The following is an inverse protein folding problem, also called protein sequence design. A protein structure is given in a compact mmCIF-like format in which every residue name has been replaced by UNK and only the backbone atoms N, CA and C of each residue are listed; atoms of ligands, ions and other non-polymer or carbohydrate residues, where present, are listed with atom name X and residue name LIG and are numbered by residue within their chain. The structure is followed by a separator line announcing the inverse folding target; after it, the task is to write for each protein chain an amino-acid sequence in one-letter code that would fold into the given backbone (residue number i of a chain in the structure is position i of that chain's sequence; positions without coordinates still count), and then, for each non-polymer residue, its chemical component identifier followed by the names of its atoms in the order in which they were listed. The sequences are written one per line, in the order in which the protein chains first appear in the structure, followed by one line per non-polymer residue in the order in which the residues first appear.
data_IF_584007249546
#
_entry.id   IF_584007249546
#
_cell.length_a   1.000
_cell.length_b   1.000
_cell.length_c   1.000
_cell.angle_alpha   90.00
_cell.angle_beta   90.00
_cell.angle_gamma   90.00
#
_symmetry.space_group_name_H-M   'P 1'
#
loop_
_entity.id
_entity.type
_entity.pdbx_description
1 polymer ?
#
# COMPACT_ATOMS: atom_id res chain seq x y z
N UNK A 1 20.06 -6.29 8.16
CA UNK A 1 19.06 -7.75 8.73
C UNK A 1 18.90 -8.42 7.09
N UNK A 2 19.70 -9.46 6.33
CA UNK A 2 19.13 -10.16 6.04
C UNK A 2 17.37 -10.76 5.71
N UNK A 3 16.58 -10.29 4.89
CA UNK A 3 15.29 -11.06 4.96
C UNK A 3 15.43 -12.28 4.38
N UNK A 4 14.72 -13.05 5.45
CA UNK A 4 14.68 -14.46 5.72
C UNK A 4 15.29 -15.38 4.60
N UNK A 5 16.83 -15.69 4.60
CA UNK A 5 17.63 -16.72 4.11
C UNK A 5 16.91 -17.99 3.81
N UNK A 6 15.84 -18.47 3.90
CA UNK A 6 15.23 -19.59 3.65
C UNK A 6 14.60 -19.97 2.20
N UNK A 7 15.80 -20.41 1.58
CA UNK A 7 15.43 -20.75 0.41
C UNK A 7 14.65 -19.86 -0.68
N UNK A 8 15.26 -18.78 -1.06
CA UNK A 8 15.03 -17.83 -2.48
C UNK A 8 15.86 -18.67 -3.61
N UNK A 9 14.98 -20.30 -4.21
CA UNK A 9 15.96 -20.53 -5.16
C UNK A 9 16.24 -20.11 -6.58
N UNK A 10 17.17 -20.61 -7.20
CA UNK A 10 17.73 -19.64 -8.31
C UNK A 10 16.38 -19.67 -9.53
N UNK A 11 15.28 -20.83 -9.49
CA UNK A 11 14.20 -21.16 -9.86
C UNK A 11 13.07 -20.28 -9.59
N UNK A 12 12.63 -20.11 -8.52
CA UNK A 12 12.36 -19.08 -7.86
C UNK A 12 12.30 -17.72 -8.35
N UNK A 13 13.39 -16.91 -8.20
CA UNK A 13 13.97 -15.96 -8.70
C UNK A 13 14.12 -15.47 -9.99
N UNK A 14 14.07 -16.41 -11.22
CA UNK A 14 13.72 -16.26 -12.26
C UNK A 14 12.24 -16.63 -12.84
N UNK A 15 11.44 -17.43 -12.00
CA UNK A 15 9.91 -17.05 -12.30
C UNK A 15 9.61 -15.69 -12.08
N UNK A 16 9.98 -14.98 -10.65
CA UNK A 16 10.06 -13.89 -10.26
C UNK A 16 10.46 -12.71 -11.18
N UNK A 17 12.02 -13.21 -11.47
CA UNK A 17 12.02 -12.06 -12.61
C UNK A 17 10.74 -11.49 -13.94
N UNK A 18 10.34 -12.63 -14.69
CA UNK A 18 9.81 -12.82 -15.38
C UNK A 18 8.94 -11.75 -15.11
N UNK A 19 8.27 -12.03 -14.09
CA UNK A 19 6.60 -10.62 -13.47
C UNK A 19 7.24 -9.47 -13.11
N UNK A 20 9.03 -9.11 -12.60
CA UNK A 20 9.13 -8.07 -12.58
C UNK A 20 9.73 -7.08 -13.80
N UNK A 21 10.25 -8.10 -15.01
CA UNK A 21 10.40 -7.63 -16.40
C UNK A 21 9.07 -7.59 -17.27
N UNK A 22 8.05 -7.82 -16.84
CA UNK A 22 6.84 -7.27 -17.57
C UNK A 22 6.42 -6.34 -17.29
N UNK A 23 6.53 -5.50 -15.93
CA UNK A 23 6.10 -4.70 -15.04
C UNK A 23 6.20 -3.35 -16.30
N UNK A 24 5.31 -3.07 -16.76
CA UNK A 24 4.50 -1.65 -17.51
C UNK A 24 4.41 -0.27 -16.61
N UNK A 25 4.53 0.87 -17.34
CA UNK A 25 3.85 1.76 -17.37
C UNK A 25 2.88 1.93 -18.54
N UNK A 26 1.57 2.05 -18.70
CA UNK A 26 1.12 2.66 -19.63
C UNK A 26 0.05 3.82 -19.50
N UNK A 27 0.47 4.96 -20.16
CA UNK A 27 -0.65 5.84 -20.72
C UNK A 27 -1.55 5.88 -21.93
N UNK A 28 -2.89 6.01 -21.90
CA UNK A 28 -3.90 5.86 -22.61
C UNK A 28 -4.30 7.27 -22.36
N UNK A 29 -4.92 7.54 -24.00
CA UNK A 29 -6.17 9.18 -24.10
C UNK A 29 -5.02 10.22 -24.32
N UNK A 30 -3.82 10.24 -24.67
CA UNK A 30 -3.26 11.09 -24.82
C UNK A 30 -3.37 11.92 -26.21
N UNK A 31 -4.52 11.43 -27.07
CA UNK A 31 -4.84 11.97 -28.02
C UNK A 31 -5.84 10.91 -28.92
N UNK A 32 -6.10 10.85 -30.57
CA UNK A 32 -7.19 10.38 -30.73
C UNK A 32 -6.13 8.83 -31.75
N UNK A 33 -5.71 7.42 -30.85
CA UNK A 33 -5.43 6.20 -31.06
C UNK A 33 -3.84 6.70 -30.76
N UNK A 34 -3.92 7.30 -29.58
CA UNK A 34 -2.43 7.62 -29.23
C UNK A 34 -2.43 6.30 -27.88
N UNK A 35 -1.38 5.50 -27.63
CA UNK A 35 -1.27 5.10 -26.38
C UNK A 35 0.39 5.07 -26.38
N UNK A 36 1.05 4.77 -24.88
CA UNK A 36 2.66 4.88 -24.50
C UNK A 36 2.52 3.39 -23.27
N UNK A 37 3.60 2.80 -23.23
CA UNK A 37 3.95 1.80 -22.76
C UNK A 37 5.44 1.86 -22.73
N UNK A 38 5.68 1.81 -21.19
CA UNK A 38 7.25 1.80 -21.07
C UNK A 38 7.50 0.70 -20.07
N UNK A 39 8.43 -0.07 -20.12
CA UNK A 39 8.98 -1.30 -19.31
C UNK A 39 9.65 -0.13 -18.14
N UNK A 40 9.55 -0.96 -16.72
CA UNK A 40 9.91 0.22 -15.67
C UNK A 40 10.85 -0.32 -15.20
N UNK A 41 11.66 -1.93 -15.61
CA UNK A 41 13.20 -2.21 -15.58
C UNK A 41 13.77 -2.77 -17.02
N UNK A 42 14.97 -2.32 -17.31
CA UNK A 42 15.98 -2.69 -18.46
C UNK A 42 16.64 -3.89 -17.93
N UNK A 43 16.78 -4.30 -16.97
CA UNK A 43 17.75 -5.60 -16.81
C UNK A 43 16.93 -6.09 -15.11
N UNK A 44 17.38 -7.07 -15.04
CA UNK A 44 17.08 -8.09 -13.94
C UNK A 44 17.79 -8.74 -13.86
N UNK A 45 18.94 -8.94 -12.54
CA UNK A 45 20.10 -10.09 -12.35
C UNK A 45 20.33 -10.37 -11.25
N UNK A 46 20.26 -12.11 -11.29
CA UNK A 46 20.12 -12.68 -9.97
C UNK A 46 21.59 -13.37 -9.97
N UNK A 47 22.33 -13.57 -8.80
CA UNK A 47 23.46 -14.01 -8.45
C UNK A 47 23.79 -14.44 -7.32
N UNK A 48 23.74 -15.92 -6.01
CA UNK A 48 24.17 -16.40 -5.28
C UNK A 48 22.48 -15.37 -3.95
N UNK A 49 21.76 -15.09 -4.03
CA UNK A 49 20.94 -14.58 -3.36
C UNK A 49 20.76 -12.94 -3.68
N UNK A 50 21.69 -12.71 -4.70
CA UNK A 50 21.75 -11.05 -4.73
C UNK A 50 21.32 -10.46 -6.24
N UNK A 51 20.45 -9.64 -5.73
CA UNK A 51 19.60 -9.12 -7.14
C UNK A 51 19.87 -7.84 -7.02
N UNK A 52 20.51 -7.54 -8.62
CA UNK A 52 20.73 -6.75 -9.52
C UNK A 52 19.74 -5.89 -10.21
N UNK A 53 19.46 -5.04 -10.11
CA UNK A 53 18.42 -4.21 -11.16
C UNK A 53 18.56 -3.08 -11.68
N UNK A 54 18.58 -2.95 -13.40
CA UNK A 54 18.64 -1.26 -13.94
C UNK A 54 17.20 -1.02 -14.37
N UNK A 55 16.71 -0.04 -13.95
CA UNK A 55 15.76 0.99 -14.44
C UNK A 55 15.84 1.17 -15.43
N UNK A 56 14.91 1.19 -16.38
CA UNK A 56 14.68 1.91 -17.67
C UNK A 56 14.87 3.40 -17.42
N UNK A 57 16.15 4.22 -18.69
CA UNK A 57 16.07 5.41 -18.72
C UNK A 57 15.36 6.64 -17.86
N UNK A 58 14.03 6.71 -19.69
CA UNK A 58 13.20 6.77 -19.40
C UNK A 58 11.98 7.25 -17.66
N UNK A 59 12.50 6.20 -17.13
CA UNK A 59 11.50 6.45 -15.25
C UNK A 59 12.87 6.78 -14.63
N UNK A 60 14.04 6.65 -14.80
CA UNK A 60 14.39 7.44 -14.22
C UNK A 60 14.94 8.45 -13.24
N UNK A 61 14.30 9.31 -14.28
CA UNK A 61 14.73 10.91 -14.09
C UNK A 61 13.44 10.98 -12.96
N UNK A 62 12.21 10.32 -13.70
CA UNK A 62 10.98 10.67 -12.98
C UNK A 62 11.02 10.22 -11.35
N UNK A 63 12.04 8.72 -11.17
CA UNK A 63 11.85 8.30 -9.54
C UNK A 63 13.08 9.02 -8.98
N UNK A 64 14.03 9.73 -9.56
CA UNK A 64 15.38 10.35 -9.07
C UNK A 64 15.11 11.80 -8.49
N UNK A 65 13.83 12.37 -9.43
CA UNK A 65 13.29 13.72 -9.16
C UNK A 65 11.77 13.87 -8.61
N UNK A 66 11.31 12.56 -7.88
CA UNK A 66 11.06 12.80 -7.08
C UNK A 66 10.49 13.45 -5.64
N UNK A 67 10.61 14.78 -5.81
CA UNK A 67 10.91 15.87 -5.38
C UNK A 67 9.38 15.98 -3.86
N UNK A 68 8.42 15.69 -4.33
CA UNK A 68 6.88 16.18 -3.93
C UNK A 68 5.77 14.56 -4.16
N UNK A 69 5.45 14.40 -3.15
CA UNK A 69 4.22 13.26 -2.89
C UNK A 69 4.58 11.66 -3.14
N UNK A 70 6.20 11.59 -2.31
CA UNK A 70 6.27 9.91 -1.80
C UNK A 70 6.05 9.84 -0.67
N UNK A 71 5.90 8.43 -0.46
CA UNK A 71 5.91 7.66 0.81
C UNK A 71 6.84 7.15 0.83
N UNK A 72 7.22 6.65 2.33
CA UNK A 72 8.47 6.58 2.68
C UNK A 72 7.50 5.26 3.59
N UNK A 73 8.03 4.04 3.25
CA UNK A 73 7.76 2.88 4.09
C UNK A 73 8.75 2.33 4.43
N UNK A 74 8.55 1.63 6.18
CA UNK A 74 9.60 1.32 6.22
C UNK A 74 9.42 -0.42 6.58
N UNK A 75 10.27 -0.94 5.75
CA UNK A 75 10.07 -2.05 5.01
C UNK A 75 10.02 -3.15 6.44
N UNK A 76 10.46 -2.93 7.50
CA UNK A 76 11.19 -3.92 8.68
C UNK A 76 9.49 -3.67 9.17
N UNK A 77 8.86 -2.92 9.44
CA UNK A 77 7.08 -2.90 9.60
C UNK A 77 6.40 -3.70 8.72
N UNK A 78 6.31 -3.48 7.20
CA UNK A 78 6.04 -4.62 6.52
C UNK A 78 5.94 -5.75 6.65
N UNK A 79 7.53 -6.06 6.71
CA UNK A 79 7.73 -7.38 7.20
C UNK A 79 6.76 -8.32 8.25
N UNK A 80 6.02 -7.71 9.04
CA UNK A 80 5.98 -7.82 10.53
C UNK A 80 3.98 -8.58 9.89
N UNK A 81 3.72 -7.53 8.85
CA UNK A 81 2.33 -7.71 8.04
C UNK A 81 1.66 -8.98 7.50
N UNK A 82 1.12 -9.83 8.40
CA UNK A 82 0.23 -11.02 8.48
C UNK A 82 -0.43 -11.13 6.65
N UNK A 83 -0.59 -9.65 5.90
CA UNK A 83 -1.33 -9.79 4.74
C UNK A 83 -0.62 -8.79 3.61
N UNK A 84 -0.55 -9.36 2.42
CA UNK A 84 -0.21 -7.92 1.55
C UNK A 84 -1.31 -7.02 1.46
N UNK A 85 -2.53 -7.22 1.62
CA UNK A 85 -3.61 -5.97 1.68
C UNK A 85 -3.00 -5.60 2.53
N UNK A 86 -2.63 -5.58 3.90
CA UNK A 86 -2.44 -4.97 5.14
C UNK A 86 -1.08 -3.68 4.43
N UNK A 87 -0.17 -4.42 3.75
CA UNK A 87 0.38 -2.89 3.12
C UNK A 87 0.20 -2.31 1.98
N UNK A 88 -0.50 -2.70 1.17
CA UNK A 88 -1.44 -2.22 0.34
C UNK A 88 -2.38 -1.05 1.06
N UNK A 89 -3.17 -1.35 1.90
CA UNK A 89 -4.49 -0.43 2.42
C UNK A 89 -2.93 0.84 3.47
N UNK A 90 -1.89 0.20 3.97
CA UNK A 90 -1.10 0.97 4.47
C UNK A 90 -0.67 2.17 3.73
N UNK A 91 -0.37 1.94 2.31
CA UNK A 91 0.06 3.10 1.28
C UNK A 91 -0.83 3.64 0.81
N UNK A 92 -1.94 3.10 0.76
CA UNK A 92 -3.31 3.95 -0.01
C UNK A 92 -3.76 5.36 1.22
N UNK A 93 -3.87 4.44 2.29
CA UNK A 93 -4.03 5.70 3.63
C UNK A 93 -2.63 6.85 3.73
N UNK A 94 -1.45 6.19 3.52
CA UNK A 94 -0.69 7.34 3.43
C UNK A 94 -0.80 8.29 2.48
N UNK A 95 -1.16 7.81 1.26
CA UNK A 95 -0.66 8.72 0.16
C UNK A 95 -1.90 9.93 0.17
N UNK A 96 -3.10 9.14 0.67
CA UNK A 96 -4.35 10.49 1.20
C UNK A 96 -3.95 11.52 2.27
N UNK A 97 -2.76 12.11 1.96
CA UNK A 97 -2.04 13.38 2.84
C UNK A 97 -2.84 14.28 3.05
N UNK A 98 -3.04 14.71 4.44
CA UNK A 98 -4.54 15.70 4.52
C UNK A 98 -5.51 15.18 4.79
N UNK A 99 -5.85 13.92 4.40
CA UNK A 99 -7.60 13.12 4.69
C UNK A 99 -7.23 11.80 6.16
N UNK A 100 -7.82 11.74 6.86
CA UNK A 100 -8.54 11.35 7.99
C UNK A 100 -9.45 10.20 7.52
N UNK A 101 -10.12 10.13 6.95
CA UNK A 101 -11.34 9.04 5.88
C UNK A 101 -11.28 8.95 4.55
N UNK A 102 -11.54 7.48 4.09
CA UNK A 102 -11.45 7.66 2.24
C UNK A 102 -12.74 6.53 2.48
N UNK A 103 -13.21 6.53 1.59
CA UNK A 103 -14.41 4.82 1.03
C UNK A 103 -13.57 4.23 0.04
N UNK A 104 -13.26 3.33 -0.15
CA UNK A 104 -13.52 2.23 -0.95
C UNK A 104 -14.88 0.82 -1.51
N UNK A 105 -14.62 0.82 -2.34
CA UNK A 105 -15.97 -0.11 -3.12
C UNK A 105 -14.99 -1.32 -2.82
N UNK A 106 -16.07 -2.40 -2.54
CA UNK A 106 -15.64 -4.00 -3.06
C UNK A 106 -14.68 -4.30 -3.90
N UNK A 107 -15.47 -3.45 -4.91
CA UNK A 107 -14.63 -3.27 -6.55
C UNK A 107 -13.06 -2.95 -6.17
N UNK A 108 -13.04 -1.88 -5.65
CA UNK A 108 -11.76 -1.03 -5.03
C UNK A 108 -10.49 -2.03 -4.53
N UNK A 109 -11.29 -2.77 -3.67
CA UNK A 109 -10.35 -3.72 -2.74
C UNK A 109 -9.84 -4.74 -3.34
N UNK A 110 -10.71 -5.57 -3.78
CA UNK A 110 -10.93 -6.73 -5.51
C UNK A 110 -9.38 -5.99 -6.12
N UNK A 111 -9.58 -4.88 -6.60
CA UNK A 111 -8.31 -4.58 -7.83
C UNK A 111 -7.09 -4.60 -6.98
N UNK A 112 -7.15 -3.92 -6.03
CA UNK A 112 -6.00 -3.50 -4.52
C UNK A 112 -5.21 -5.44 -4.66
N UNK A 113 -6.41 -6.12 -4.32
CA UNK A 113 -5.64 -7.38 -4.00
C UNK A 113 -5.40 -7.99 -5.66
N UNK A 114 -5.53 -7.29 -6.25
CA UNK A 114 -5.24 -8.05 -8.19
C UNK A 114 -5.98 -9.31 -8.32
N UNK A 115 -6.85 -9.46 -7.29
CA UNK A 115 -7.97 -10.78 -7.62
C UNK A 115 -9.05 -10.60 -8.46
N UNK A 116 -9.74 -11.90 -8.97
CA UNK A 116 -10.48 -11.46 -9.81
C UNK A 116 -11.69 -11.47 -9.34
N UNK A 117 -12.34 -10.28 -10.11
CA UNK A 117 -13.94 -9.79 -9.41
C UNK A 117 -14.99 -10.99 -9.55
N UNK A 118 -14.72 -12.42 -10.20
CA UNK A 118 -15.30 -13.46 -9.73
C UNK A 118 -14.64 -13.68 -8.48
N UNK A 119 -14.59 -13.86 -7.36
CA UNK A 119 -13.88 -14.42 -6.45
C UNK A 119 -14.91 -14.79 -5.41
N UNK A 120 -14.78 -15.13 -4.38
CA UNK A 120 -15.52 -15.78 -3.28
C UNK A 120 -15.24 -14.34 -2.45
N UNK A 121 -14.43 -13.51 -2.53
CA UNK A 121 -14.58 -12.14 -1.89
C UNK A 121 -15.64 -10.94 -2.20
N UNK A 122 -15.94 -11.09 -3.78
CA UNK A 122 -16.78 -10.12 -3.90
C UNK A 122 -18.35 -10.48 -3.63
N UNK A 123 -18.84 -11.90 -3.84
CA UNK A 123 -19.98 -12.76 -3.04
C UNK A 123 -20.13 -12.81 -1.66
N UNK A 124 -19.20 -12.95 -1.21
CA UNK A 124 -19.05 -13.14 0.47
C UNK A 124 -18.54 -12.13 0.90
N UNK A 125 -19.97 -11.03 1.42
CA UNK A 125 -19.07 -9.64 2.23
C UNK A 125 -18.57 -10.19 4.29
N UNK A 126 -19.08 -11.09 4.19
CA UNK A 126 -18.18 -11.54 5.56
C UNK A 126 -17.22 -12.20 5.53
N UNK A 127 -17.05 -13.25 4.87
CA UNK A 127 -15.35 -13.60 4.34
C UNK A 127 -14.56 -11.94 3.72
N UNK A 128 -14.83 -11.01 2.99
CA UNK A 128 -13.89 -10.50 2.94
C UNK A 128 -13.64 -9.65 4.24
N UNK A 129 -14.61 -8.87 4.78
CA UNK A 129 -14.39 -8.33 6.14
C UNK A 129 -13.14 -9.55 7.17
N UNK A 130 -13.77 -10.66 7.26
CA UNK A 130 -12.63 -11.09 8.10
C UNK A 130 -11.43 -12.40 7.78
N UNK A 131 -11.16 -12.09 6.69
CA UNK A 131 -10.18 -12.52 6.32
C UNK A 131 -9.22 -11.26 5.42
N UNK A 132 -9.81 -10.12 5.15
CA UNK A 132 -8.82 -9.47 4.31
C UNK A 132 -8.83 -8.35 5.62
N UNK A 133 -10.00 -7.65 5.80
CA UNK A 133 -10.36 -5.82 6.02
C UNK A 133 -9.91 -6.38 7.50
N UNK A 134 -10.28 -7.42 8.50
CA UNK A 134 -10.04 -7.50 9.66
C UNK A 134 -8.70 -8.03 10.30
N UNK A 135 -8.03 -8.40 9.75
CA UNK A 135 -6.90 -8.80 9.35
C UNK A 135 -5.56 -7.50 9.22
N UNK A 136 -6.66 -6.77 8.29
CA UNK A 136 -5.39 -5.70 7.55
C UNK A 136 -5.25 -4.63 9.05
N UNK A 137 -6.78 -4.19 9.46
CA UNK A 137 -6.80 -3.55 10.62
C UNK A 137 -5.81 -3.92 11.71
N UNK A 138 -6.35 -4.95 12.25
CA UNK A 138 -5.18 -5.77 13.50
C UNK A 138 -3.65 -5.11 12.66
N UNK A 139 -2.92 -5.52 11.79
CA UNK A 139 -1.50 -5.50 11.50
C UNK A 139 -1.61 -3.78 11.56
N UNK A 140 -1.89 -3.52 10.84
CA UNK A 140 -1.94 -1.74 11.24
C UNK A 140 -1.91 -1.20 12.27
N UNK A 141 -2.64 -1.44 13.18
CA UNK A 141 -2.61 -1.26 14.36
C UNK A 141 -1.91 -1.70 15.49
N UNK A 142 -1.35 -2.63 14.90
CA UNK A 142 -0.09 -3.12 15.90
C UNK A 142 0.96 -2.59 15.81
N UNK A 143 1.47 -2.59 14.53
CA UNK A 143 2.75 -2.34 13.81
C UNK A 143 2.84 -1.09 12.99
N UNK A 144 2.39 -0.22 12.75
CA UNK A 144 2.45 1.06 12.31
C UNK A 144 1.92 1.95 13.25
N UNK A 145 2.28 3.28 12.82
CA UNK A 145 1.84 4.50 13.52
C UNK A 145 0.45 4.91 13.05
N UNK A 146 -0.22 4.07 12.24
CA UNK A 146 -1.68 4.42 12.02
C UNK A 146 -2.41 3.83 13.11
N UNK A 147 -3.65 4.83 13.65
CA UNK A 147 -4.43 3.81 13.77
C UNK A 147 -6.05 3.82 13.31
N UNK A 148 -6.12 2.82 12.35
CA UNK A 148 -7.44 2.51 11.32
C UNK A 148 -8.78 1.69 12.07
N UNK A 149 -9.58 2.24 11.59
CA UNK A 149 -10.83 1.54 12.09
C UNK A 149 -11.61 1.53 10.30
N UNK A 150 -12.62 0.87 10.33
CA UNK A 150 -13.52 1.06 8.96
C UNK A 150 -15.15 0.84 9.25
N UNK A 151 -16.04 1.20 8.75
CA UNK A 151 -17.74 1.24 8.83
C UNK A 151 -18.56 0.88 7.74
N UNK A 152 -19.25 0.20 7.81
CA UNK A 152 -19.80 -0.55 6.62
C UNK A 152 -20.75 0.39 6.01
N UNK A 153 -20.68 0.55 4.18
CA UNK A 153 -21.48 1.48 3.62
C UNK A 153 -22.54 0.79 2.53
N UNK A 154 -23.52 0.82 3.18
CA UNK A 154 -24.42 0.25 2.49
C UNK A 154 -25.74 0.80 1.55
N UNK A 155 -26.04 -0.45 0.46
CA UNK A 155 -27.11 0.29 -0.21
C UNK A 155 -28.13 -0.38 0.31
N UNK A 156 -29.37 0.26 0.71
CA UNK A 156 -30.72 -1.00 1.20
C UNK A 156 -30.07 -2.04 2.48
N UNK A 157 -30.24 -3.19 1.89
CA UNK A 157 -29.45 -4.34 2.63
C UNK A 157 -28.29 -4.86 2.41
N UNK A 158 -27.53 -4.22 1.40
CA UNK A 158 -26.30 -4.85 0.58
C UNK A 158 -25.37 -3.45 1.26
N UNK A 159 -24.08 -4.43 1.62
CA UNK A 159 -22.81 -3.84 1.76
C UNK A 159 -22.12 -3.59 0.49
N UNK A 160 -21.90 -2.49 0.08
CA UNK A 160 -21.24 -1.93 -1.28
C UNK A 160 -19.72 -1.58 -1.04
N UNK A 161 -19.54 -1.30 0.20
CA UNK A 161 -18.19 -0.52 0.40
C UNK A 161 -17.47 -0.26 2.10
N UNK A 162 -16.78 0.33 2.09
CA UNK A 162 -16.12 0.71 3.55
C UNK A 162 -15.72 1.79 3.82
N UNK A 163 -15.93 2.82 4.56
CA UNK A 163 -15.42 3.59 5.01
C UNK A 163 -13.94 4.01 6.04
N UNK A 164 -13.09 3.58 5.75
CA UNK A 164 -11.68 3.86 6.35
C UNK A 164 -11.38 4.87 6.90
N UNK A 165 -11.18 5.08 8.78
CA UNK A 165 -10.86 6.09 9.04
C UNK A 165 -9.94 6.06 9.76
N UNK A 166 -8.12 6.93 9.79
CA UNK A 166 -7.69 6.52 10.76
C UNK A 166 -7.30 7.73 11.30
N UNK A 167 -6.19 7.73 12.01
CA UNK A 167 -5.22 8.62 12.91
C UNK A 167 -4.01 8.40 12.62
N UNK A 168 -2.85 9.48 12.71
CA UNK A 168 -1.30 8.84 12.77
C UNK A 168 -1.61 8.66 14.88
N UNK A 169 -1.00 7.23 14.91
CA UNK A 169 -0.59 7.48 16.28
C UNK A 169 0.03 8.10 17.37
N UNK A 170 0.48 9.22 16.77
CA UNK A 170 1.21 10.57 17.57
C UNK A 170 0.32 10.33 18.77
N UNK A 171 0.77 9.52 19.68
CA UNK A 171 0.28 10.24 21.21
C UNK A 171 0.12 11.30 21.20
N UNK A 172 -0.99 11.71 21.64
CA UNK A 172 -1.66 13.45 21.74
C UNK A 172 -1.01 13.30 23.34
N UNK A 173 0.56 13.15 23.48
CA UNK A 173 1.25 13.87 24.80
C UNK A 173 0.06 14.82 25.25
N UNK A 174 -0.70 14.29 26.09
CA UNK A 174 -1.00 15.87 26.80
C UNK A 174 -0.44 16.53 26.93
N UNK A 175 -0.71 18.01 26.33
CA UNK A 175 0.40 19.43 26.65
C UNK A 175 1.02 19.21 28.17
N UNK A 176 2.24 18.49 28.54
CA UNK A 176 2.49 19.02 30.07
C UNK A 176 2.14 20.27 30.40
N UNK A 177 1.76 20.32 31.59
CA UNK A 177 1.00 21.45 32.08
C UNK A 177 2.39 22.82 31.95
N UNK A 178 3.45 22.29 31.85
CA UNK A 178 4.53 23.56 31.62
C UNK A 178 4.50 23.81 30.21
N UNK A 179 3.93 22.94 29.38
CA UNK A 179 3.77 23.72 27.81
C UNK A 179 1.83 24.66 28.02
N UNK A 180 1.71 24.02 28.64
CA UNK A 180 0.14 24.44 28.54
C UNK A 180 0.52 26.02 29.70
N UNK A 181 1.19 25.90 30.53
CA UNK A 181 1.53 27.45 30.60
C UNK A 181 2.12 28.22 30.34
N UNK A 182 3.39 27.68 29.12
CA UNK A 182 3.89 28.61 28.28
C UNK A 182 2.65 29.35 27.26
N UNK A 183 1.99 28.38 26.95
CA UNK A 183 1.03 28.75 25.77
C UNK A 183 0.44 30.27 26.17
N UNK A 184 -0.02 29.99 27.68
CA UNK A 184 -0.70 31.51 28.50
C UNK A 184 0.14 32.11 28.61
N UNK A 185 1.03 31.95 28.34
CA UNK A 185 2.14 33.67 28.86
C UNK A 185 2.65 33.78 27.74
N UNK A 186 2.14 33.69 26.84
CA UNK A 186 2.18 34.23 24.90
C UNK A 186 0.91 35.01 24.58
N UNK A 187 -0.18 34.89 25.71
CA UNK A 187 -1.18 35.61 25.45
C UNK A 187 -1.55 36.83 26.23
#
# INVERSE_FOLDING_TARGET
KTFNKESYSTPRANKDSDKLMDLKISAQDLGEDEFIKINVLQMFHYKKGVFTVKWAEMILDHILDMKERYIITDMTMVTKFKSSFSWLLYEHLKAKYGAWSTVLTKEDIIDMLGVKKTSSYMKNTGTLKKKILDIAIEDLNQYSELKVSYEDIKEGRSIVGFKFIWSTGTLVTQATDKQIETLKSLV
#
